data_IF_783104039947
#
_entry.id   IF_783104039947
#
_cell.length_a   1.000
_cell.length_b   1.000
_cell.length_c   1.000
_cell.angle_alpha   90.00
_cell.angle_beta   90.00
_cell.angle_gamma   90.00
#
_symmetry.space_group_name_H-M   'P 1'
#
loop_
_entity.id
_entity.type
_entity.pdbx_description
1 polymer ?
#
# COMPACT_ATOMS: atom_id res chain seq x y z
N UNK A 1 -2.78 -8.89 -9.44
CA UNK A 1 -2.90 -10.18 -9.35
C UNK A 1 -3.63 -10.32 -10.95
N UNK A 2 -3.13 -11.40 -12.01
CA UNK A 2 -3.65 -11.49 -12.90
C UNK A 2 -4.55 -12.81 -13.58
N UNK A 3 -5.42 -12.40 -14.17
CA UNK A 3 -6.54 -12.63 -14.14
C UNK A 3 -6.32 -14.50 -14.62
N UNK A 4 -5.49 -15.09 -15.17
CA UNK A 4 -4.96 -16.42 -15.14
C UNK A 4 -4.58 -17.00 -13.77
N UNK A 5 -3.72 -16.42 -13.02
CA UNK A 5 -3.36 -16.82 -11.92
C UNK A 5 -4.61 -17.00 -10.50
N UNK A 6 -5.91 -16.05 -11.09
CA UNK A 6 -7.19 -16.28 -9.88
C UNK A 6 -7.47 -17.28 -10.76
N UNK A 7 -7.44 -17.72 -11.91
CA UNK A 7 -7.95 -19.12 -12.68
C UNK A 7 -6.98 -20.24 -12.18
N UNK A 8 -5.87 -20.10 -12.39
CA UNK A 8 -5.05 -21.34 -11.76
C UNK A 8 -5.68 -21.72 -10.16
N UNK A 9 -5.62 -20.44 -9.35
CA UNK A 9 -5.99 -21.07 -7.87
C UNK A 9 -7.49 -21.83 -7.42
N UNK A 10 -8.18 -20.98 -8.35
CA UNK A 10 -9.66 -21.90 -8.68
C UNK A 10 -9.47 -23.64 -9.10
N UNK A 11 -8.51 -23.64 -9.86
CA UNK A 11 -8.32 -25.45 -10.31
C UNK A 11 -7.75 -26.23 -9.43
N UNK A 12 -6.79 -25.27 -8.86
CA UNK A 12 -6.10 -25.97 -7.80
C UNK A 12 -6.73 -26.33 -6.47
N UNK A 13 -7.87 -25.76 -6.66
CA UNK A 13 -8.72 -26.01 -5.21
C UNK A 13 -8.33 -25.13 -4.01
N UNK A 14 -7.04 -24.24 -3.98
CA UNK A 14 -6.74 -23.03 -3.49
C UNK A 14 -8.01 -22.29 -2.68
N UNK A 15 -9.02 -21.60 -3.97
CA UNK A 15 -9.72 -21.09 -3.90
C UNK A 15 -11.22 -21.49 -4.53
N UNK A 16 -12.43 -21.73 -3.08
CA UNK A 16 -13.45 -22.77 -4.09
C UNK A 16 -14.45 -21.38 -4.73
N UNK A 17 -14.61 -21.70 -5.90
CA UNK A 17 -15.43 -20.68 -6.53
C UNK A 17 -16.30 -21.46 -7.10
N UNK A 18 -17.52 -20.94 -7.85
CA UNK A 18 -18.86 -21.50 -8.51
C UNK A 18 -18.77 -21.16 -9.59
N UNK A 19 -19.21 -21.84 -10.79
CA UNK A 19 -18.71 -21.47 -12.39
C UNK A 19 -20.28 -21.28 -12.72
N UNK A 20 -20.60 -20.26 -12.98
CA UNK A 20 -21.89 -19.46 -13.96
C UNK A 20 -21.39 -19.68 -15.35
N UNK A 21 -21.74 -20.31 -16.20
CA UNK A 21 -21.35 -20.24 -17.70
C UNK A 21 -19.71 -20.18 -17.50
N UNK A 22 -19.53 -19.09 -18.43
CA UNK A 22 -18.25 -18.59 -18.63
C UNK A 22 -17.34 -17.78 -17.43
N UNK A 23 -18.30 -17.59 -16.17
CA UNK A 23 -17.70 -16.57 -15.52
C UNK A 23 -17.57 -17.89 -14.08
N UNK A 24 -16.63 -16.97 -13.27
CA UNK A 24 -16.21 -17.43 -11.92
C UNK A 24 -16.87 -16.74 -11.12
N UNK A 25 -17.89 -17.14 -9.94
CA UNK A 25 -18.48 -16.65 -8.86
C UNK A 25 -17.38 -17.26 -7.68
N UNK A 26 -17.06 -16.14 -6.74
CA UNK A 26 -16.10 -16.12 -5.35
C UNK A 26 -17.10 -15.98 -4.50
N UNK A 27 -17.50 -16.94 -3.47
CA UNK A 27 -18.00 -16.05 -2.44
C UNK A 27 -17.24 -15.02 -1.68
N UNK A 28 -18.02 -13.94 -1.29
CA UNK A 28 -17.47 -12.29 -0.53
C UNK A 28 -16.48 -13.39 0.75
N UNK A 29 -17.05 -14.02 1.96
CA UNK A 29 -16.53 -14.80 2.62
C UNK A 29 -15.33 -15.50 2.37
N UNK A 30 -15.22 -16.43 1.12
CA UNK A 30 -13.91 -16.86 0.48
C UNK A 30 -12.95 -16.32 0.27
N UNK A 31 -13.39 -15.32 -0.21
CA UNK A 31 -12.21 -14.11 -0.70
C UNK A 31 -11.70 -13.69 0.38
N UNK A 32 -12.55 -12.96 1.42
CA UNK A 32 -12.15 -12.45 2.31
C UNK A 32 -11.13 -13.41 3.58
N UNK A 33 -11.37 -14.74 3.80
CA UNK A 33 -10.90 -15.83 4.22
C UNK A 33 -9.27 -15.96 3.38
N UNK A 34 -9.30 -16.06 2.42
CA UNK A 34 -7.87 -16.68 1.52
C UNK A 34 -7.04 -15.17 2.10
N UNK A 35 -7.70 -13.71 1.40
CA UNK A 35 -6.84 -12.29 1.71
C UNK A 35 -6.29 -12.30 3.41
N UNK A 36 -6.96 -12.70 4.30
CA UNK A 36 -6.58 -12.85 6.07
C UNK A 36 -5.73 -14.07 6.05
N UNK A 37 -5.50 -15.15 5.44
CA UNK A 37 -4.29 -16.10 5.35
C UNK A 37 -3.16 -15.35 4.24
N UNK A 38 -3.23 -14.40 3.69
CA UNK A 38 -2.46 -13.99 2.39
C UNK A 38 -1.00 -13.09 3.74
N UNK A 39 0.04 -12.94 3.97
CA UNK A 39 0.37 -12.78 4.84
C UNK A 39 0.27 -10.75 4.53
N UNK A 40 0.28 -10.30 5.68
CA UNK A 40 -0.25 -8.58 5.67
C UNK A 40 0.90 -8.15 4.30
N UNK A 41 0.38 -7.05 3.83
CA UNK A 41 1.31 -6.40 2.94
C UNK A 41 2.45 -5.46 3.57
N UNK A 42 2.78 -5.82 4.55
CA UNK A 42 3.67 -5.59 5.64
C UNK A 42 5.07 -6.40 5.10
N UNK A 43 4.70 -7.32 4.82
CA UNK A 43 5.93 -8.47 4.43
C UNK A 43 5.75 -8.23 2.72
N UNK A 44 4.76 -7.93 2.29
CA UNK A 44 5.06 -7.40 0.33
C UNK A 44 5.96 -6.32 -0.13
N UNK A 45 5.98 -5.58 0.69
CA UNK A 45 6.69 -4.34 0.06
C UNK A 45 5.90 -2.84 0.49
N UNK A 46 5.45 -3.14 1.39
CA UNK A 46 5.29 -1.90 2.33
C UNK A 46 6.06 -1.25 3.57
N UNK A 47 7.27 -1.87 3.61
CA UNK A 47 7.97 -1.71 4.83
C UNK A 47 8.70 -0.98 4.36
N UNK A 48 8.20 0.18 4.03
CA UNK A 48 8.13 2.15 3.56
C UNK A 48 7.32 2.95 4.94
N UNK A 49 6.07 2.01 5.13
CA UNK A 49 5.00 3.05 6.27
C UNK A 49 5.04 2.26 7.85
N UNK A 50 5.93 1.37 7.82
CA UNK A 50 5.89 0.40 8.97
C UNK A 50 6.93 0.87 10.19
N UNK A 51 7.81 2.12 9.76
CA UNK A 51 8.04 2.63 10.76
C UNK A 51 7.02 3.47 12.05
N UNK A 52 6.74 2.77 12.60
CA UNK A 52 6.28 2.41 13.81
C UNK A 52 5.78 4.22 14.46
N UNK A 53 4.80 4.71 14.87
CA UNK A 53 4.37 6.00 15.00
C UNK A 53 5.76 7.12 15.53
N UNK A 54 5.85 7.75 14.32
CA UNK A 54 7.68 8.39 14.41
C UNK A 54 7.31 9.72 15.33
N UNK A 55 7.33 9.75 17.00
CA UNK A 55 6.54 10.95 17.29
C UNK A 55 7.32 12.52 16.53
N UNK A 56 6.05 13.07 15.87
CA UNK A 56 6.34 13.66 14.69
C UNK A 56 7.25 15.45 14.70
N UNK A 57 7.22 15.74 16.51
CA UNK A 57 8.26 16.53 16.86
C UNK A 57 10.04 15.52 16.15
N UNK A 58 10.40 14.40 16.22
CA UNK A 58 11.66 13.94 16.13
C UNK A 58 11.86 13.92 14.88
N UNK A 59 11.01 13.34 14.03
CA UNK A 59 10.81 13.85 12.61
C UNK A 59 10.75 14.42 11.97
N UNK A 60 10.31 15.93 12.37
CA UNK A 60 10.34 17.36 11.97
C UNK A 60 11.74 17.92 12.25
N UNK A 61 12.44 17.61 13.25
CA UNK A 61 13.54 18.23 13.88
C UNK A 61 14.71 17.09 12.81
N UNK A 62 15.07 15.84 12.50
CA UNK A 62 15.34 15.20 11.78
C UNK A 62 15.58 16.02 10.14
N UNK A 63 14.37 16.39 9.82
CA UNK A 63 14.05 17.07 8.53
C UNK A 63 14.98 18.53 8.61
N UNK A 64 14.68 19.26 9.58
CA UNK A 64 15.09 20.77 9.59
C UNK A 64 16.53 20.45 9.82
N UNK A 65 17.33 19.13 10.56
CA UNK A 65 18.90 19.52 10.81
C UNK A 65 19.27 19.00 9.12
N UNK A 66 18.66 18.50 8.65
CA UNK A 66 19.17 17.76 7.05
C UNK A 66 19.22 19.39 6.17
N UNK A 67 18.00 20.35 6.49
CA UNK A 67 17.53 21.08 5.39
C UNK A 67 18.34 22.31 6.69
N UNK A 68 19.52 23.22 6.43
CA UNK A 68 20.08 24.04 6.58
C UNK A 68 19.17 25.38 6.14
N UNK A 69 18.08 25.09 5.34
CA UNK A 69 17.86 26.79 4.42
C UNK A 69 16.95 27.09 5.99
N UNK A 70 17.15 28.61 5.95
CA UNK A 70 16.60 29.32 6.63
C UNK A 70 14.31 29.15 6.32
N UNK A 71 13.72 29.53 7.67
CA UNK A 71 12.30 29.88 6.81
C UNK A 71 11.96 30.35 6.04
N UNK A 72 13.05 31.18 6.08
CA UNK A 72 12.08 32.67 4.59
C UNK A 72 12.95 32.00 3.62
N UNK A 73 13.66 31.36 3.25
CA UNK A 73 14.21 30.57 1.97
C UNK A 73 13.42 29.54 1.07
N UNK A 74 12.59 28.79 2.27
CA UNK A 74 12.00 27.60 2.20
C UNK A 74 11.00 28.20 1.78
N UNK A 75 10.12 29.13 2.45
CA UNK A 75 8.98 30.03 1.71
C UNK A 75 8.68 30.94 0.54
N UNK A 76 10.17 31.29 -0.16
CA UNK A 76 10.43 31.98 -0.95
C UNK A 76 10.37 31.11 -2.43
N UNK A 77 10.82 29.80 -1.83
CA UNK A 77 10.85 28.70 -2.99
C UNK A 77 9.53 28.09 -3.22
N UNK A 78 8.75 28.14 -1.95
CA UNK A 78 7.93 27.71 -2.25
C UNK A 78 6.45 28.44 -2.90
N UNK A 79 6.82 29.96 -2.75
CA UNK A 79 6.09 30.58 -3.41
C UNK A 79 6.36 30.97 -5.15
N UNK A 80 7.21 30.51 -5.74
CA UNK A 80 7.80 30.56 -6.79
C UNK A 80 7.36 29.07 -7.44
N UNK A 81 7.19 27.91 -6.63
CA UNK A 81 6.60 26.74 -7.20
C UNK A 81 5.22 26.78 -7.40
N UNK A 82 4.44 27.71 -6.79
CA UNK A 82 3.31 28.04 -7.22
C UNK A 82 2.81 28.91 -7.91
N UNK A 83 3.77 29.62 -8.89
CA UNK A 83 3.25 30.44 -9.76
C UNK A 83 3.76 29.89 -11.26
N UNK A 84 4.18 28.41 -11.23
CA UNK A 84 4.34 27.96 -12.64
C UNK A 84 2.90 26.77 -12.98
#
# INVERSE_FOLDING_TARGET
MSPEAVRNLIRKGELPAIRVGKQYRIPQKVLDWYLAQAELPEAMGFGMWSKGPVDSLSYINSVREEDQQSPQEFLDELSREEEE
#
